data_IF_126790687827
#
_entry.id   IF_126790687827
#
_cell.length_a   1.000
_cell.length_b   1.000
_cell.length_c   1.000
_cell.angle_alpha   90.00
_cell.angle_beta   90.00
_cell.angle_gamma   90.00
#
_symmetry.space_group_name_H-M   'P 1'
#
loop_
_entity.id
_entity.type
_entity.pdbx_description
1 polymer ?
#
# COMPACT_ATOMS: atom_id res chain seq x y z
N UNK A 1 -14.69 -0.74 13.83
CA UNK A 1 -15.35 0.58 11.92
C UNK A 1 -13.81 1.38 11.62
N UNK A 2 -13.86 1.84 10.49
CA UNK A 2 -12.64 2.11 10.08
C UNK A 2 -12.36 3.59 9.75
N UNK A 3 -11.63 4.04 10.44
CA UNK A 3 -11.68 5.76 11.04
C UNK A 3 -11.00 6.64 9.39
N UNK A 4 -10.32 5.66 9.06
CA UNK A 4 -9.33 6.37 7.97
C UNK A 4 -8.08 5.58 7.36
N UNK A 5 -7.63 6.56 6.29
CA UNK A 5 -6.60 5.40 5.53
C UNK A 5 -5.54 6.42 5.22
N UNK A 6 -4.32 5.91 4.92
CA UNK A 6 -3.21 6.35 4.85
C UNK A 6 -2.81 5.59 3.88
N UNK A 7 -2.19 6.33 2.96
CA UNK A 7 -1.51 5.86 1.18
C UNK A 7 -0.01 7.00 0.97
N UNK A 8 0.46 6.02 0.64
CA UNK A 8 1.81 6.34 0.29
C UNK A 8 2.30 6.55 -0.91
N UNK A 9 3.28 6.94 -1.68
CA UNK A 9 3.22 7.17 -3.03
C UNK A 9 5.08 5.89 -3.36
N UNK A 10 4.73 5.39 -4.93
CA UNK A 10 5.91 4.55 -5.16
C UNK A 10 7.30 5.55 -5.47
N UNK A 11 8.66 5.15 -5.62
CA UNK A 11 9.56 5.89 -5.68
C UNK A 11 9.58 6.78 -6.56
N UNK A 12 9.40 6.51 -7.71
CA UNK A 12 9.16 7.59 -8.98
C UNK A 12 8.44 8.61 -9.00
N UNK A 13 6.97 8.86 -8.14
CA UNK A 13 5.65 9.27 -7.68
C UNK A 13 5.89 9.77 -6.59
N UNK A 14 4.62 11.55 -6.22
CA UNK A 14 4.39 11.45 -5.03
C UNK A 14 2.81 11.64 -4.65
N UNK A 15 2.74 12.11 -3.24
CA UNK A 15 1.28 11.51 -3.18
C UNK A 15 0.34 12.63 -3.81
N UNK A 16 0.58 13.30 -4.90
CA UNK A 16 -0.86 13.58 -5.98
C UNK A 16 -0.49 13.04 -7.18
N UNK A 17 0.15 11.59 -6.92
CA UNK A 17 -0.23 10.95 -8.03
C UNK A 17 -1.34 10.17 -8.48
N UNK A 18 -2.02 10.48 -9.41
CA UNK A 18 -3.34 10.28 -10.27
C UNK A 18 -4.05 9.11 -9.60
N UNK A 19 -3.16 7.89 -9.39
CA UNK A 19 -3.64 6.44 -8.63
C UNK A 19 -4.13 6.58 -7.34
N UNK A 20 -3.56 7.78 -6.87
CA UNK A 20 -3.94 8.05 -4.91
C UNK A 20 -4.44 8.81 -5.00
N UNK A 21 -4.94 9.79 -5.74
CA UNK A 21 -5.92 10.84 -5.82
C UNK A 21 -7.45 10.02 -6.10
N UNK A 22 -7.21 8.73 -7.12
CA UNK A 22 -8.43 8.16 -7.68
C UNK A 22 -9.22 7.29 -6.93
N UNK A 23 -8.27 7.07 -5.48
CA UNK A 23 -8.40 5.92 -4.80
C UNK A 23 -8.86 6.50 -3.42
N UNK A 24 -8.42 8.34 -2.87
CA UNK A 24 -8.81 8.72 -2.48
C UNK A 24 -10.36 9.09 -2.29
N UNK A 25 -10.60 9.77 -4.12
CA UNK A 25 -11.53 10.01 -4.31
C UNK A 25 -12.94 8.95 -4.48
N UNK A 26 -13.11 7.80 -4.76
CA UNK A 26 -13.52 6.56 -4.50
C UNK A 26 -13.90 6.38 -2.95
N UNK A 27 -12.91 6.43 -2.32
CA UNK A 27 -13.20 6.16 -0.78
C UNK A 27 -14.09 7.25 -0.27
N UNK A 28 -13.87 8.48 -0.66
CA UNK A 28 -14.85 9.82 -0.04
C UNK A 28 -16.53 9.29 -0.91
N UNK A 29 -16.42 8.95 -2.25
CA UNK A 29 -17.87 8.71 -2.62
C UNK A 29 -18.61 7.49 -2.11
N UNK A 30 -17.36 6.62 -1.44
CA UNK A 30 -18.26 5.61 -0.74
C UNK A 30 -19.24 5.69 0.72
N UNK A 31 -18.17 6.56 1.47
CA UNK A 31 -18.43 6.81 2.81
C UNK A 31 -17.02 7.70 3.07
N UNK A 32 -17.90 9.23 3.46
CA UNK A 32 -17.18 10.52 3.75
C UNK A 32 -16.51 10.28 4.98
N UNK A 33 -17.25 9.84 5.70
CA UNK A 33 -16.93 9.81 6.98
C UNK A 33 -15.22 9.25 7.37
N UNK A 34 -14.99 8.26 6.21
CA UNK A 34 -13.49 7.95 6.33
C UNK A 34 -12.64 8.66 5.87
N UNK A 35 -11.82 9.16 6.80
CA UNK A 35 -10.52 10.66 6.39
C UNK A 35 -9.71 9.61 5.67
N UNK A 36 -9.07 9.98 4.85
CA UNK A 36 -8.15 10.03 3.71
C UNK A 36 -7.06 10.80 3.60
N UNK A 37 -5.56 10.07 4.03
CA UNK A 37 -4.32 11.63 3.61
C UNK A 37 -3.24 10.70 2.92
N UNK A 38 -2.97 11.13 2.33
CA UNK A 38 -1.77 10.72 0.93
C UNK A 38 -0.19 11.60 1.14
N UNK A 39 0.16 10.67 1.79
CA UNK A 39 1.90 11.27 2.21
C UNK A 39 2.80 11.18 1.35
N UNK A 40 3.76 11.98 1.30
CA UNK A 40 5.00 11.99 1.03
C UNK A 40 6.16 11.76 1.67
N UNK A 41 6.77 10.50 0.80
CA UNK A 41 8.32 9.98 2.24
C UNK A 41 9.33 11.47 2.23
N UNK A 42 10.21 11.23 3.12
CA UNK A 42 10.89 12.45 3.55
C UNK A 42 11.75 13.03 2.43
N UNK A 43 12.22 12.27 1.50
CA UNK A 43 13.36 12.18 0.20
C UNK A 43 12.54 13.14 -0.65
N UNK A 44 11.04 13.19 -0.76
CA UNK A 44 10.20 13.50 -1.69
C UNK A 44 9.88 15.39 -1.58
N UNK A 45 9.84 15.04 0.06
CA UNK A 45 9.59 16.47 0.32
C UNK A 45 10.60 17.60 1.01
N UNK A 46 11.53 16.87 0.66
CA UNK A 46 13.17 17.42 0.68
C UNK A 46 13.65 17.81 -0.64
N UNK A 47 13.42 17.51 -1.73
CA UNK A 47 12.85 17.72 -3.48
C UNK A 47 14.06 16.32 -4.24
N UNK A 48 14.23 15.64 -3.47
CA UNK A 48 15.52 14.31 -4.00
C UNK A 48 14.57 13.65 -4.70
N UNK A 49 15.24 13.58 -5.75
CA UNK A 49 14.79 11.85 -6.78
C UNK A 49 14.80 10.69 -6.38
N UNK A 50 15.61 10.50 -5.62
CA UNK A 50 15.77 9.29 -4.98
C UNK A 50 15.12 8.49 -3.74
N UNK A 51 15.15 7.61 -3.68
CA UNK A 51 14.57 6.81 -2.37
C UNK A 51 15.63 6.54 -1.09
N UNK A 52 14.80 7.54 0.05
CA UNK A 52 16.00 6.66 1.21
C UNK A 52 16.28 5.38 1.29
N UNK A 53 16.92 4.79 2.65
CA UNK A 53 17.32 3.24 2.99
C UNK A 53 15.88 3.02 3.17
N UNK A 54 15.35 1.36 3.63
CA UNK A 54 14.03 1.02 3.77
C UNK A 54 13.76 1.69 5.39
N UNK A 55 14.62 1.46 6.18
CA UNK A 55 14.34 1.87 7.61
C UNK A 55 14.01 3.42 7.87
N UNK A 56 14.36 4.61 6.72
CA UNK A 56 14.16 5.35 6.89
C UNK A 56 12.34 5.80 6.33
N UNK A 57 12.14 5.07 5.29
CA UNK A 57 11.01 5.14 4.65
C UNK A 57 9.57 4.19 5.97
N UNK A 58 10.17 3.40 6.37
CA UNK A 58 9.52 2.41 7.55
C UNK A 58 9.28 3.39 8.59
N UNK A 59 10.37 4.18 8.83
CA UNK A 59 9.72 4.86 10.14
C UNK A 59 8.82 6.40 9.87
N UNK A 60 8.83 6.38 8.29
CA UNK A 60 8.02 7.42 7.73
C UNK A 60 7.01 6.99 8.33
N UNK A 61 6.31 5.66 7.44
CA UNK A 61 5.00 5.25 8.01
C UNK A 61 4.46 5.10 8.91
N UNK A 62 5.26 4.48 10.08
CA UNK A 62 4.77 4.75 11.48
C UNK A 62 4.86 6.03 11.66
N UNK A 63 5.59 6.99 11.80
CA UNK A 63 5.59 8.39 11.98
C UNK A 63 3.87 9.20 11.42
N UNK A 64 3.97 8.82 10.51
CA UNK A 64 2.37 9.48 9.50
C UNK A 64 1.39 8.76 10.08
N UNK A 65 1.55 7.66 10.36
CA UNK A 65 0.27 6.70 10.85
C UNK A 65 -0.27 6.72 12.40
N UNK A 66 0.69 7.14 12.56
CA UNK A 66 0.81 7.19 14.44
C UNK A 66 0.33 8.92 14.50
N UNK A 67 1.03 9.93 13.56
CA UNK A 67 0.11 11.56 13.59
C UNK A 67 -1.66 11.47 13.05
N UNK A 68 -1.52 10.53 12.19
CA UNK A 68 -2.75 10.79 11.77
C UNK A 68 -3.83 10.25 12.55
N UNK A 69 -3.43 8.95 13.45
CA UNK A 69 -4.13 8.82 14.64
C UNK A 69 -4.90 9.27 15.75
N UNK A 70 -3.80 10.19 15.82
CA UNK A 70 -3.51 11.45 16.83
C UNK A 70 -4.66 12.71 16.56
N UNK A 71 -4.45 13.27 15.50
CA UNK A 71 -5.23 14.01 14.71
C UNK A 71 -6.42 13.81 14.63
N UNK A 72 -6.87 12.66 13.84
CA UNK A 72 -8.54 11.87 13.95
C UNK A 72 -8.70 11.37 15.08
N UNK A 73 -8.23 11.43 16.07
CA UNK A 73 -8.55 10.94 17.33
C UNK A 73 -9.13 9.16 17.64
N UNK A 74 -8.48 8.37 16.91
CA UNK A 74 -8.77 6.86 17.11
C UNK A 74 -7.30 6.13 17.60
N UNK A 75 -7.43 5.19 17.40
CA UNK A 75 -6.40 4.44 17.28
C UNK A 75 -5.71 3.63 16.02
N UNK A 76 -4.25 3.56 15.89
CA UNK A 76 -3.51 2.78 14.72
C UNK A 76 -4.66 2.13 14.12
N UNK A 77 -5.15 0.97 14.96
CA UNK A 77 -5.55 -0.46 13.99
C UNK A 77 -7.03 -0.08 13.90
N UNK A 78 -7.29 1.01 13.82
CA UNK A 78 -8.55 1.62 13.21
C UNK A 78 -8.00 2.27 11.55
N UNK A 79 -7.22 2.38 11.62
CA UNK A 79 -6.16 3.20 10.19
C UNK A 79 -6.19 1.73 9.32
N UNK A 80 -6.44 1.89 7.84
CA UNK A 80 -5.82 1.07 6.66
C UNK A 80 -4.72 1.99 6.01
N UNK A 81 -3.46 1.08 6.29
CA UNK A 81 -2.26 1.69 5.28
C UNK A 81 -2.24 0.82 4.37
N UNK A 82 -1.10 1.46 3.76
CA UNK A 82 -0.67 1.53 2.12
C UNK A 82 -0.53 2.06 1.31
N UNK A 83 -0.66 1.68 -0.64
CA UNK A 83 -0.59 2.59 -1.09
C UNK A 83 0.05 2.00 -2.77
N UNK A 84 0.85 2.36 -3.76
CA UNK A 84 1.35 2.05 -4.53
C UNK A 84 2.93 1.89 -4.75
N UNK A 85 3.21 0.88 -4.82
CA UNK A 85 4.94 0.04 -5.31
C UNK A 85 5.67 -0.14 -4.13
N UNK A 86 6.25 0.88 -3.87
CA UNK A 86 7.08 0.96 -2.67
C UNK A 86 6.47 1.34 -1.82
N UNK A 87 5.44 2.52 -1.68
CA UNK A 87 4.38 2.64 -0.63
C UNK A 87 3.91 1.71 0.06
N UNK A 88 3.34 0.65 -0.91
CA UNK A 88 2.71 -0.46 -0.52
C UNK A 88 3.48 -1.56 0.58
N UNK A 89 4.77 -1.89 -0.19
CA UNK A 89 5.92 -2.62 0.24
C UNK A 89 6.00 -2.37 1.33
N UNK A 90 6.71 -0.92 1.99
CA UNK A 90 7.31 -0.03 3.09
C UNK A 90 6.04 -0.15 4.03
N UNK A 91 4.41 0.29 3.69
CA UNK A 91 3.90 -0.69 4.43
C UNK A 91 3.94 -1.48 4.94
N UNK A 92 3.82 -2.44 4.09
CA UNK A 92 4.00 -4.26 4.66
C UNK A 92 5.06 -4.51 5.74
N UNK A 93 6.47 -3.78 5.46
CA UNK A 93 7.72 -3.84 6.19
C UNK A 93 7.46 -3.58 7.80
N UNK A 94 6.51 -1.93 7.45
CA UNK A 94 5.66 -1.27 9.18
C UNK A 94 5.14 -2.71 9.63
N UNK A 95 4.43 -3.04 9.34
CA UNK A 95 3.60 -3.66 9.89
C UNK A 95 4.07 -5.31 10.58
N UNK A 96 5.02 -6.13 9.51
CA UNK A 96 5.85 -7.06 9.47
C UNK A 96 6.91 -6.61 10.69
N UNK A 97 7.69 -5.67 10.94
CA UNK A 97 8.67 -5.66 12.07
C UNK A 97 8.67 -6.41 13.41
N UNK A 98 9.37 -6.92 13.17
CA UNK A 98 9.80 -8.04 14.96
C UNK A 98 10.04 -6.77 15.96
N UNK A 99 10.13 -5.91 16.00
CA UNK A 99 10.62 -5.07 17.22
C UNK A 99 9.58 -3.91 17.73
N UNK A 100 9.03 -3.37 16.41
CA UNK A 100 7.91 -2.69 16.51
C UNK A 100 7.00 -2.62 15.59
N UNK A 101 6.26 -3.26 15.70
CA UNK A 101 5.34 -3.82 14.71
C UNK A 101 4.13 -2.63 14.26
N UNK A 102 3.51 -2.14 13.54
CA UNK A 102 2.79 -1.24 13.42
C UNK A 102 1.40 -1.68 13.43
N UNK A 103 0.54 -1.96 14.18
CA UNK A 103 -0.87 -2.55 14.69
C UNK A 103 -1.73 -1.56 13.54
N UNK A 104 -2.76 -1.82 13.19
CA UNK A 104 -3.13 -1.46 11.80
C UNK A 104 -4.72 -1.93 11.41
N UNK A 105 -5.48 -1.56 10.92
CA UNK A 105 -7.18 -2.64 10.42
C UNK A 105 -6.60 -3.02 9.27
N UNK A 106 -5.85 -2.60 8.13
CA UNK A 106 -5.60 -3.82 6.87
C UNK A 106 -4.43 -2.78 6.02
N UNK A 107 -4.25 -3.73 5.20
CA UNK A 107 -2.93 -2.61 3.98
C UNK A 107 -3.11 -3.58 2.58
N UNK A 108 -3.13 -2.08 2.09
CA UNK A 108 -3.50 -2.07 0.39
C UNK A 108 -2.36 -2.36 -0.12
N UNK A 109 -2.04 -3.04 -1.28
CA UNK A 109 -1.06 -3.15 -1.97
C UNK A 109 -1.38 -2.55 -3.46
N UNK A 110 -1.01 -1.49 -3.94
CA UNK A 110 -1.63 -1.21 -5.53
C UNK A 110 0.17 -1.89 -6.14
N UNK A 111 0.03 -2.81 -6.95
CA UNK A 111 1.27 -3.01 -7.61
C UNK A 111 2.41 -3.34 -6.69
N UNK A 112 2.01 -4.19 -5.74
CA UNK A 112 3.45 -4.82 -5.30
C UNK A 112 4.57 -5.01 -6.03
N UNK A 113 5.78 -4.86 -5.69
CA UNK A 113 6.94 -4.71 -6.82
C UNK A 113 8.30 -5.82 -5.83
N UNK A 114 7.56 -7.48 -6.16
CA UNK A 114 7.74 -8.29 -5.47
C UNK A 114 9.18 -8.44 -5.45
N UNK A 115 9.95 -7.97 -7.13
CA UNK A 115 11.69 -7.95 -7.86
C UNK A 115 11.71 -6.95 -8.53
N UNK A 116 12.91 -5.74 -8.01
CA UNK A 116 13.49 -5.95 -9.58
C UNK A 116 12.51 -6.26 -11.00
N UNK A 117 12.48 -5.33 -11.92
CA UNK A 117 12.02 -5.94 -13.42
C UNK A 117 13.62 -6.64 -13.85
N UNK A 118 13.33 -7.86 -14.44
CA UNK A 118 14.36 -9.04 -14.88
C UNK A 118 15.21 -9.48 -13.92
N UNK A 119 14.85 -9.16 -12.64
CA UNK A 119 15.45 -9.82 -11.75
C UNK A 119 14.88 -11.11 -10.94
N UNK A 120 13.72 -11.92 -10.73
CA UNK A 120 13.33 -12.73 -10.38
C UNK A 120 13.58 -13.08 -8.75
N UNK A 121 15.44 -13.48 -8.78
CA UNK A 121 15.86 -14.05 -8.12
C UNK A 121 15.87 -13.01 -6.49
N UNK A 122 15.46 -11.92 -7.09
CA UNK A 122 15.78 -10.92 -6.01
C UNK A 122 14.44 -10.21 -5.66
N UNK A 123 14.15 -11.43 -4.47
CA UNK A 123 12.61 -11.48 -3.88
C UNK A 123 12.72 -10.33 -2.74
N UNK A 124 11.30 -9.44 -2.58
CA UNK A 124 11.32 -8.81 -1.45
C UNK A 124 9.65 -9.54 -0.91
N UNK A 125 9.79 -9.94 -0.14
CA UNK A 125 8.84 -11.16 0.30
C UNK A 125 8.85 -11.45 1.86
N UNK A 126 10.13 -11.48 2.26
CA UNK A 126 10.41 -12.28 3.54
C UNK A 126 9.91 -12.55 4.29
N UNK A 127 9.19 -10.92 4.74
CA UNK A 127 8.64 -10.26 5.48
C UNK A 127 6.99 -10.43 5.61
N UNK A 128 6.80 -10.80 4.26
CA UNK A 128 5.07 -11.04 4.18
C UNK A 128 4.22 -12.21 4.93
N UNK A 129 4.94 -12.87 5.31
CA UNK A 129 4.57 -14.11 6.32
C UNK A 129 4.00 -13.40 7.54
N UNK A 130 4.82 -12.55 8.15
CA UNK A 130 4.47 -11.81 9.39
C UNK A 130 3.12 -10.93 9.28
N UNK A 131 2.89 -10.34 7.88
CA UNK A 131 1.95 -9.59 7.71
C UNK A 131 0.58 -10.78 8.43
N UNK A 132 -0.32 -10.00 9.44
CA UNK A 132 -1.59 -10.67 9.97
C UNK A 132 -2.79 -10.02 10.12
N UNK A 133 -2.46 -9.03 9.32
CA UNK A 133 -3.72 -8.01 8.97
C UNK A 133 -4.27 -8.31 7.60
N UNK A 134 -5.49 -8.22 7.57
CA UNK A 134 -6.40 -8.42 6.32
C UNK A 134 -5.64 -7.47 4.84
N UNK A 135 -5.19 -7.99 3.90
CA UNK A 135 -4.07 -7.27 3.30
C UNK A 135 -5.32 -7.55 1.89
N UNK A 136 -5.13 -6.54 0.93
CA UNK A 136 -5.91 -6.52 -0.29
C UNK A 136 -4.72 -6.08 -1.40
N UNK A 137 -4.25 -6.80 -2.52
CA UNK A 137 -3.30 -6.73 -3.66
C UNK A 137 -3.94 -6.48 -4.91
N UNK A 138 -3.68 -5.49 -5.22
CA UNK A 138 -4.50 -4.91 -7.02
C UNK A 138 -3.14 -4.71 -7.67
N UNK A 139 -2.93 -5.81 -8.86
CA UNK A 139 -2.03 -5.89 -9.40
C UNK A 139 -2.32 -6.45 -11.04
N UNK A 140 -2.22 -5.80 -11.82
CA UNK A 140 -1.88 -5.94 -13.45
C UNK A 140 -1.59 -7.54 -13.81
N UNK A 141 -2.23 -8.00 -14.55
CA UNK A 141 -2.01 -9.36 -15.23
C UNK A 141 -0.26 -9.57 -15.47
N UNK A 142 0.08 -8.41 -15.92
CA UNK A 142 1.40 -8.46 -16.48
C UNK A 142 2.10 -7.03 -16.20
N UNK A 143 2.12 -7.14 -14.78
CA UNK A 143 3.15 -6.52 -13.88
C UNK A 143 4.80 -6.77 -13.94
N UNK A 144 5.62 -6.69 -14.28
CA UNK A 144 7.05 -6.58 -14.68
C UNK A 144 8.03 -6.81 -13.27
N UNK A 145 7.17 -6.59 -12.27
CA UNK A 145 7.69 -6.61 -10.90
C UNK A 145 7.43 -7.49 -9.94
N UNK A 146 6.29 -8.13 -10.87
CA UNK A 146 6.19 -9.70 -10.23
C UNK A 146 4.54 -10.09 -10.72
N UNK A 147 4.47 -11.25 -11.59
CA UNK A 147 3.86 -11.40 -12.41
C UNK A 147 2.33 -12.63 -10.98
N UNK A 148 1.20 -12.75 -11.64
CA UNK A 148 0.17 -13.26 -11.08
C UNK A 148 0.62 -14.48 -10.49
N UNK A 149 1.75 -15.84 -11.22
CA UNK A 149 1.90 -16.88 -10.22
C UNK A 149 3.07 -16.69 -9.33
N UNK A 150 3.96 -15.28 -8.85
CA UNK A 150 4.78 -14.91 -8.42
C UNK A 150 4.42 -14.58 -7.00
N UNK A 151 3.63 -13.37 -7.67
CA UNK A 151 3.15 -13.02 -6.21
C UNK A 151 1.72 -13.71 -5.83
N UNK A 152 1.26 -14.72 -5.94
CA UNK A 152 0.13 -15.57 -5.64
C UNK A 152 1.18 -16.86 -4.76
N UNK A 153 2.46 -17.41 -5.39
CA UNK A 153 3.40 -18.18 -4.36
C UNK A 153 3.74 -17.22 -3.29
N UNK A 154 4.55 -15.99 -3.59
CA UNK A 154 4.99 -15.22 -2.74
C UNK A 154 3.98 -15.06 -1.22
N UNK A 155 3.24 -14.76 -1.48
CA UNK A 155 1.68 -14.66 -0.33
C UNK A 155 1.10 -15.59 -0.10
N UNK A 156 1.40 -16.84 -0.53
CA UNK A 156 0.95 -18.07 0.26
C UNK A 156 1.00 -18.10 2.06
N UNK A 157 1.92 -17.76 2.17
CA UNK A 157 1.85 -18.00 3.50
C UNK A 157 1.08 -17.03 4.37
N UNK A 158 0.58 -16.13 3.95
CA UNK A 158 -0.30 -14.87 4.58
C UNK A 158 -1.64 -15.20 4.47
N UNK A 159 -2.23 -15.57 5.53
CA UNK A 159 -3.20 -16.00 5.86
C UNK A 159 -5.06 -15.07 5.69
N UNK A 160 -4.93 -13.98 5.85
CA UNK A 160 -5.79 -12.93 5.40
C UNK A 160 -5.09 -11.63 4.17
N UNK A 161 -5.35 -12.57 2.89
CA UNK A 161 -5.09 -11.74 1.84
C UNK A 161 -6.29 -12.07 0.91
N UNK A 162 -6.35 -10.84 -0.09
CA UNK A 162 -7.29 -11.23 -1.02
C UNK A 162 -6.29 -10.50 -2.84
N UNK A 163 -6.53 -11.14 -3.04
CA UNK A 163 -5.88 -10.92 -4.54
C UNK A 163 -6.86 -9.89 -5.53
N UNK A 164 -6.93 -9.16 -6.53
CA UNK A 164 -7.18 -8.60 -7.96
C UNK A 164 -6.61 -7.99 -8.68
N UNK A 165 -6.87 -9.12 -9.68
CA UNK A 165 -5.95 -9.12 -11.29
C UNK A 165 -6.34 -8.07 -12.10
N UNK A 166 -6.24 -6.90 -12.45
CA UNK A 166 -6.63 -6.03 -13.40
C UNK A 166 -5.80 -6.38 -14.86
N UNK A 167 -7.01 -7.24 -15.35
CA UNK A 167 -6.13 -7.69 -16.70
C UNK A 167 -5.39 -7.02 -18.16
N UNK A 168 -4.66 -7.53 -18.52
CA UNK A 168 -3.38 -6.72 -19.46
C UNK A 168 -3.15 -5.79 -18.71
N UNK A 169 -3.34 -5.00 -17.41
CA UNK A 169 -2.30 -3.91 -16.97
C UNK A 169 -0.94 -4.17 -16.51
N UNK A 170 0.10 -3.50 -16.85
CA UNK A 170 1.28 -3.33 -16.04
C UNK A 170 1.33 -2.87 -15.17
N UNK A 171 2.80 -2.93 -14.73
CA UNK A 171 3.00 -1.81 -13.32
C UNK A 171 2.58 -0.36 -13.15
N UNK A 172 2.12 0.14 -14.08
CA UNK A 172 1.55 1.64 -14.49
C UNK A 172 0.15 1.72 -13.95
N UNK A 173 -1.06 0.29 -14.43
CA UNK A 173 -2.31 0.53 -14.49
C UNK A 173 -2.60 1.48 -15.17
N UNK A 174 -2.09 1.82 -16.62
CA UNK A 174 -2.52 2.79 -17.25
C UNK A 174 -4.17 3.33 -17.62
N UNK A 175 -4.85 3.47 -17.34
CA UNK A 175 -6.15 4.21 -17.15
C UNK A 175 -6.88 3.23 -16.73
N UNK A 176 -6.73 2.65 -15.72
CA UNK A 176 -7.30 1.77 -14.66
C UNK A 176 -8.02 2.56 -13.26
N UNK A 177 -7.14 3.92 -13.02
CA UNK A 177 -7.13 4.83 -11.94
C UNK A 177 -8.78 4.58 -11.25
N UNK A 178 -9.52 4.67 -11.84
CA UNK A 178 -11.31 4.64 -11.34
C UNK A 178 -11.13 3.05 -10.74
N UNK A 179 -11.06 1.94 -11.98
CA UNK A 179 -11.89 1.03 -11.29
C UNK A 179 -10.70 0.11 -10.04
N UNK A 180 -9.14 0.80 -10.18
CA UNK A 180 -8.44 0.30 -8.82
C UNK A 180 -9.14 1.15 -7.54
N UNK A 181 -9.20 2.52 -7.62
CA UNK A 181 -10.19 3.27 -7.01
C UNK A 181 -11.44 2.40 -6.00
N UNK A 182 -12.45 1.95 -6.82
CA UNK A 182 -13.81 1.61 -6.18
C UNK A 182 -13.46 0.18 -5.87
N UNK A 183 -12.76 -0.50 -6.08
CA UNK A 183 -11.94 -1.98 -5.84
C UNK A 183 -11.73 -1.83 -4.08
N UNK A 184 -10.94 -0.84 -4.26
CA UNK A 184 -10.04 -0.52 -2.77
C UNK A 184 -11.04 0.26 -1.65
N UNK A 185 -12.20 0.99 -2.40
CA UNK A 185 -13.24 1.82 -1.34
C UNK A 185 -13.80 0.81 -0.88
N UNK A 186 -14.71 -0.16 -1.92
CA UNK A 186 -15.51 -1.31 -0.97
C UNK A 186 -14.57 -2.71 -0.64
N UNK A 187 -13.34 -2.43 -0.86
CA UNK A 187 -12.49 -3.14 0.63
C UNK A 187 -12.79 -2.85 1.88
N UNK A 188 -12.37 -1.51 1.78
CA UNK A 188 -11.96 -0.70 2.65
C UNK A 188 -13.23 -0.44 3.84
N UNK A 189 -14.77 0.00 3.09
CA UNK A 189 -15.53 -0.03 3.64
C UNK A 189 -16.34 -1.47 4.00
N UNK A 190 -15.50 -2.56 3.39
CA UNK A 190 -16.37 -3.71 3.91
C UNK A 190 -15.18 -4.30 5.31
N UNK A 191 -14.04 -3.81 5.78
CA UNK A 191 -13.58 -4.03 6.47
C UNK A 191 -14.29 -3.56 8.13
#
# INVERSE_FOLDING_TARGET
MIAGVVLFPGAGTNANHHSLVAIETAIKNVNDKIKVVRCDFKYRQAGKSFPDKAPVLIETVRTVVTQAAQDWGCATNEIVIGGRSMGGRMSSMAIADAEVALEVAGLVCVCYPLHPPKQPHKLRAEHLSQVTVPTLFVSGTRDEFGTVDELTAATRPMMNKKHVWIDGARHDLKNRDAEVGEIIAGWVTGL
#
